data_IF_360632489844
#
_entry.id   IF_360632489844
#
_cell.length_a   1.000
_cell.length_b   1.000
_cell.length_c   1.000
_cell.angle_alpha   90.00
_cell.angle_beta   90.00
_cell.angle_gamma   90.00
#
_symmetry.space_group_name_H-M   'P 1'
#
loop_
_entity.id
_entity.type
_entity.pdbx_description
1 polymer ?
#
# COMPACT_ATOMS: atom_id res chain seq x y z
N UNK A 1 7.52 -7.47 11.73
CA UNK A 1 8.90 -7.68 10.92
C UNK A 1 9.14 -9.74 10.27
N UNK A 2 10.38 -9.64 9.37
CA UNK A 2 10.25 -10.96 9.18
C UNK A 2 11.34 -11.78 10.25
N UNK A 3 11.34 -12.20 10.36
CA UNK A 3 12.53 -13.42 11.68
C UNK A 3 13.37 -14.08 9.87
N UNK A 4 14.24 -12.97 9.73
CA UNK A 4 15.58 -13.50 8.78
C UNK A 4 16.64 -14.69 9.20
N UNK A 5 17.34 -13.65 10.36
CA UNK A 5 18.49 -14.51 11.23
C UNK A 5 18.08 -14.39 12.47
N UNK A 6 17.21 -13.86 13.43
CA UNK A 6 16.90 -13.75 14.59
C UNK A 6 15.43 -14.10 14.74
N UNK A 7 14.75 -14.16 16.00
CA UNK A 7 13.84 -14.56 16.13
C UNK A 7 13.09 -13.09 16.33
N UNK A 8 11.79 -12.70 16.00
CA UNK A 8 11.00 -11.80 16.13
C UNK A 8 9.63 -11.93 16.74
N UNK A 9 9.21 -10.86 17.55
CA UNK A 9 7.96 -10.82 18.34
C UNK A 9 7.05 -9.89 17.24
N UNK A 10 5.60 -10.28 17.14
CA UNK A 10 4.82 -9.17 17.05
C UNK A 10 4.53 -8.69 18.35
N UNK A 11 4.20 -7.53 17.75
CA UNK A 11 3.40 -6.04 19.05
C UNK A 11 2.60 -5.91 17.95
N UNK A 12 1.55 -5.04 18.40
CA UNK A 12 0.68 -4.20 17.81
C UNK A 12 0.78 -3.24 17.64
N UNK A 13 1.48 -2.29 18.74
CA UNK A 13 1.74 -0.72 19.26
C UNK A 13 2.88 -0.84 17.92
N UNK A 14 4.17 -1.37 17.41
CA UNK A 14 4.73 -1.44 16.00
C UNK A 14 4.32 -1.42 14.90
N UNK A 15 3.30 -2.09 14.84
CA UNK A 15 2.13 -2.66 13.45
C UNK A 15 1.31 -1.43 13.56
N UNK A 16 1.16 -0.60 14.25
CA UNK A 16 0.32 0.84 14.53
C UNK A 16 1.33 1.61 14.11
N UNK A 17 2.31 1.79 14.67
CA UNK A 17 3.83 2.89 14.59
C UNK A 17 4.04 2.48 12.97
N UNK A 18 4.50 1.17 12.48
CA UNK A 18 5.06 1.15 11.54
C UNK A 18 3.98 1.46 9.81
N UNK A 19 2.47 1.10 10.48
CA UNK A 19 1.43 1.41 9.17
C UNK A 19 1.46 2.87 9.06
N UNK A 20 1.47 3.99 10.56
CA UNK A 20 1.51 5.27 10.00
C UNK A 20 2.24 6.11 9.92
N UNK A 21 3.86 5.45 10.11
CA UNK A 21 4.88 6.47 9.88
C UNK A 21 5.57 5.68 8.42
N UNK A 22 5.35 4.56 8.02
CA UNK A 22 6.31 4.47 6.90
C UNK A 22 5.11 4.71 5.57
N UNK A 23 3.97 3.83 5.73
CA UNK A 23 3.08 3.53 5.19
C UNK A 23 2.08 4.68 4.47
N UNK A 24 1.47 5.40 5.44
CA UNK A 24 0.59 6.70 5.53
C UNK A 24 1.20 7.58 5.20
N UNK A 25 2.26 7.88 6.21
CA UNK A 25 2.88 9.09 6.29
C UNK A 25 4.23 9.33 5.35
N UNK A 26 4.79 7.94 5.05
CA UNK A 26 5.92 8.41 3.99
C UNK A 26 5.59 8.19 2.60
N UNK A 27 4.92 6.46 2.15
CA UNK A 27 4.51 6.33 1.13
C UNK A 27 3.19 6.24 0.28
N UNK A 28 2.36 6.19 1.16
CA UNK A 28 0.75 7.24 0.74
C UNK A 28 0.51 8.25 0.50
N UNK A 29 1.30 9.40 1.49
CA UNK A 29 1.60 10.43 1.29
C UNK A 29 2.61 11.13 -0.26
N UNK A 30 3.63 10.35 0.19
CA UNK A 30 4.30 10.55 -1.68
C UNK A 30 3.25 11.16 -2.46
N UNK A 31 2.88 9.42 -2.65
CA UNK A 31 1.88 9.00 -3.92
C UNK A 31 0.99 9.87 -3.78
N UNK A 32 0.24 10.02 -3.26
CA UNK A 32 -1.24 10.72 -2.83
C UNK A 32 -0.60 12.47 -3.61
N UNK A 33 0.43 12.39 -2.77
CA UNK A 33 1.09 14.48 -2.82
C UNK A 33 1.35 14.64 -4.34
N UNK A 34 1.75 13.79 -4.87
CA UNK A 34 2.37 13.83 -6.58
C UNK A 34 1.18 13.62 -7.51
N UNK A 35 0.37 12.76 -7.64
CA UNK A 35 -1.11 12.72 -8.05
C UNK A 35 -1.83 13.48 -7.69
N UNK A 36 -2.04 14.14 -6.82
CA UNK A 36 -3.17 15.17 -6.33
C UNK A 36 -2.85 16.31 -6.97
N UNK A 37 -1.68 16.72 -6.74
CA UNK A 37 -0.76 18.12 -6.99
C UNK A 37 -0.75 18.41 -9.28
N UNK A 38 -0.79 16.77 -9.23
CA UNK A 38 -1.07 16.53 -11.06
C UNK A 38 -1.84 17.36 -11.16
N UNK A 39 -3.44 15.98 -10.62
CA UNK A 39 -4.48 16.18 -10.75
C UNK A 39 -5.19 17.81 -10.59
N UNK A 40 -4.57 18.46 -9.82
CA UNK A 40 -5.29 19.54 -9.35
C UNK A 40 -5.02 20.98 -10.16
N UNK A 41 -3.30 21.15 -10.68
CA UNK A 41 -2.60 22.01 -10.97
C UNK A 41 -2.78 21.44 -12.85
N UNK A 42 -2.27 20.43 -13.07
CA UNK A 42 -2.45 19.96 -14.77
C UNK A 42 -3.38 18.89 -15.43
N UNK A 43 -4.98 18.96 -14.73
CA UNK A 43 -5.82 18.47 -14.53
C UNK A 43 -5.54 16.65 -15.22
N UNK A 44 -4.80 16.24 -14.47
CA UNK A 44 -4.13 14.92 -14.05
C UNK A 44 -3.73 14.64 -15.80
N UNK A 45 -3.29 15.64 -16.27
CA UNK A 45 -2.26 15.07 -18.13
C UNK A 45 -1.18 15.37 -17.15
N UNK A 46 -0.08 14.46 -17.62
CA UNK A 46 1.78 14.65 -17.84
C UNK A 46 1.71 15.75 -18.34
N UNK A 47 2.29 16.56 -17.64
CA UNK A 47 3.12 18.04 -18.07
C UNK A 47 4.35 18.00 -18.73
N UNK A 48 4.99 19.25 -19.39
CA UNK A 48 6.42 18.82 -20.47
C UNK A 48 6.97 18.64 -18.73
N UNK A 49 8.44 17.61 -18.77
CA UNK A 49 9.69 17.45 -18.21
C UNK A 49 10.60 18.42 -19.15
N UNK A 50 11.29 19.49 -17.72
CA UNK A 50 12.17 19.85 -18.16
C UNK A 50 13.61 19.68 -17.30
N UNK A 51 14.51 18.86 -17.36
CA UNK A 51 15.31 18.00 -16.57
C UNK A 51 16.47 18.95 -16.03
N UNK A 52 16.96 18.94 -14.87
CA UNK A 52 18.00 19.52 -14.43
C UNK A 52 18.54 18.80 -13.47
N UNK A 53 19.99 19.48 -13.18
CA UNK A 53 21.11 18.46 -12.49
C UNK A 53 20.96 18.31 -10.86
N UNK A 54 19.17 18.92 -10.61
CA UNK A 54 18.92 18.22 -9.31
C UNK A 54 17.91 16.75 -9.90
N UNK A 55 17.57 16.76 -10.60
CA UNK A 55 16.89 15.76 -11.58
C UNK A 55 17.73 14.34 -11.55
N UNK A 56 19.21 14.85 -12.05
CA UNK A 56 19.69 13.97 -12.45
C UNK A 56 20.48 13.15 -11.33
N UNK A 57 21.08 13.98 -10.00
CA UNK A 57 21.12 13.62 -8.72
C UNK A 57 20.08 12.73 -7.87
N UNK A 58 18.54 13.01 -7.90
CA UNK A 58 17.52 12.29 -7.45
C UNK A 58 17.72 10.67 -8.15
N UNK A 59 17.99 10.53 -9.83
CA UNK A 59 18.04 9.64 -10.38
C UNK A 59 19.09 8.69 -9.99
N UNK A 60 19.81 9.17 -10.07
CA UNK A 60 21.21 8.62 -9.26
C UNK A 60 21.26 7.66 -7.93
N UNK A 61 20.40 8.41 -7.24
CA UNK A 61 20.02 7.75 -5.71
C UNK A 61 19.04 7.02 -6.50
N UNK A 62 18.56 7.31 -6.78
CA UNK A 62 16.94 5.96 -7.13
C UNK A 62 17.47 4.33 -7.64
N UNK A 63 18.46 4.49 -8.48
CA UNK A 63 19.31 3.93 -8.97
C UNK A 63 19.93 2.94 -8.48
N UNK A 64 20.84 3.79 -7.22
CA UNK A 64 21.26 2.82 -5.94
C UNK A 64 20.42 2.47 -5.41
N UNK A 65 19.52 2.94 -4.93
CA UNK A 65 18.26 1.88 -4.32
C UNK A 65 17.66 0.68 -4.73
N UNK A 66 17.44 1.19 -6.09
CA UNK A 66 16.94 -0.08 -6.73
C UNK A 66 17.98 -0.84 -7.24
N UNK A 67 19.28 -0.93 -7.43
CA UNK A 67 20.28 -1.61 -7.39
C UNK A 67 20.50 -2.35 -5.87
N UNK A 68 20.15 -1.59 -4.85
CA UNK A 68 20.35 -2.71 -3.56
C UNK A 68 19.10 -3.50 -3.58
N UNK A 69 17.78 -2.99 -3.94
CA UNK A 69 16.53 -3.84 -3.91
C UNK A 69 16.88 -4.67 -4.46
N UNK A 70 16.94 -4.81 -6.11
CA UNK A 70 17.27 -5.89 -6.91
C UNK A 70 18.28 -7.06 -6.01
N UNK A 71 19.60 -6.75 -5.44
CA UNK A 71 20.62 -7.34 -5.19
C UNK A 71 20.20 -8.22 -3.52
N UNK A 72 18.98 -7.27 -3.05
CA UNK A 72 18.45 -7.90 -1.55
C UNK A 72 17.43 -9.00 -2.19
N UNK A 73 16.80 -8.77 -3.60
CA UNK A 73 15.99 -9.35 -4.18
C UNK A 73 16.46 -10.87 -3.79
N UNK A 74 17.21 -11.05 -4.86
CA UNK A 74 18.63 -12.06 -5.51
C UNK A 74 18.37 -12.52 -4.30
N UNK A 75 19.40 -12.08 -3.24
CA UNK A 75 19.61 -12.66 -2.28
C UNK A 75 18.39 -13.21 -1.11
N UNK A 76 17.36 -12.59 -1.40
CA UNK A 76 16.38 -13.50 -0.68
C UNK A 76 15.94 -12.65 0.82
N UNK A 77 16.43 -11.52 0.95
CA UNK A 77 16.65 -10.36 1.98
C UNK A 77 15.68 -9.40 1.85
N UNK A 78 14.41 -10.01 2.49
CA UNK A 78 12.82 -9.25 1.73
C UNK A 78 12.90 -8.15 2.77
N UNK A 79 13.44 -8.34 4.02
CA UNK A 79 13.20 -7.16 4.81
C UNK A 79 14.03 -5.68 4.62
N UNK A 80 15.02 -5.94 3.66
CA UNK A 80 16.15 -4.93 3.20
C UNK A 80 15.69 -4.52 1.60
N UNK A 81 15.30 -5.45 0.83
CA UNK A 81 15.00 -4.42 0.09
C UNK A 81 13.40 -4.12 0.07
N UNK A 82 12.59 -4.20 1.00
CA UNK A 82 11.77 -3.45 1.49
C UNK A 82 11.90 -1.83 1.87
N UNK A 83 13.05 -2.11 3.17
CA UNK A 83 13.39 -0.61 3.29
C UNK A 83 13.59 0.55 1.80
N UNK A 84 13.92 -0.74 1.24
CA UNK A 84 14.72 0.70 -0.29
C UNK A 84 13.76 1.32 -1.14
N UNK A 85 12.53 0.29 -0.57
CA UNK A 85 11.07 0.79 -1.55
C UNK A 85 10.77 2.00 -0.72
N UNK A 86 10.67 2.12 0.58
CA UNK A 86 10.69 3.24 1.59
C UNK A 86 11.82 4.36 1.62
N UNK A 87 12.85 4.16 1.24
CA UNK A 87 13.83 4.98 0.99
C UNK A 87 13.41 5.77 -0.64
N UNK A 88 13.23 4.97 -1.27
CA UNK A 88 12.89 5.68 -2.55
C UNK A 88 11.70 6.90 -2.46
N UNK A 89 10.83 6.17 -1.58
CA UNK A 89 9.81 6.92 -1.14
C UNK A 89 9.97 8.29 -0.12
N UNK A 90 11.13 8.06 0.71
CA UNK A 90 11.27 9.26 1.23
C UNK A 90 12.51 10.19 0.57
N UNK A 91 13.22 9.76 -0.76
CA UNK A 91 13.51 11.15 -1.68
C UNK A 91 12.70 11.58 -2.24
N UNK A 92 11.66 11.04 -2.71
CA UNK A 92 9.94 11.31 -3.52
C UNK A 92 9.40 12.49 -2.56
N UNK A 93 9.51 12.38 -1.29
CA UNK A 93 9.12 13.29 -0.12
C UNK A 93 9.87 14.54 -0.16
N UNK A 94 10.91 13.84 -0.14
CA UNK A 94 11.92 15.67 -0.12
C UNK A 94 12.14 16.34 -0.98
N UNK A 95 12.20 15.41 -1.97
CA UNK A 95 12.38 15.74 -3.74
C UNK A 95 10.76 17.18 -3.94
N UNK A 96 9.62 16.50 -3.26
CA UNK A 96 8.71 17.82 -3.52
C UNK A 96 8.54 18.78 -2.44
N UNK A 97 9.38 18.57 -1.32
CA UNK A 97 9.71 19.15 -0.25
C UNK A 97 10.95 20.34 -0.54
N UNK A 98 11.76 20.24 -1.01
CA UNK A 98 12.55 21.35 -1.02
C UNK A 98 12.00 22.03 -2.59
N UNK A 99 11.69 20.93 -3.27
CA UNK A 99 11.15 21.70 -4.61
C UNK A 99 10.19 22.88 -4.81
N UNK A 100 9.32 22.70 -3.36
CA UNK A 100 7.95 23.35 -3.39
C UNK A 100 7.04 23.73 -4.49
N UNK A 101 6.15 22.64 -4.87
CA UNK A 101 5.54 22.73 -6.96
C UNK A 101 4.79 23.60 -6.16
N UNK A 102 3.64 23.83 -5.16
CA UNK A 102 2.81 23.90 -4.51
C UNK A 102 2.87 25.56 -4.45
N UNK A 103 3.68 26.56 -4.64
CA UNK A 103 4.38 27.96 -4.27
C UNK A 103 4.81 28.33 -5.82
N UNK A 104 5.33 27.62 -6.55
CA UNK A 104 6.17 27.74 -7.76
C UNK A 104 4.73 27.62 -8.71
N UNK A 105 4.19 26.93 -8.77
CA UNK A 105 2.81 27.20 -9.53
C UNK A 105 2.02 28.13 -9.68
N UNK A 106 1.98 28.73 -8.56
CA UNK A 106 1.32 30.29 -8.39
C UNK A 106 1.89 31.71 -8.79
N UNK A 107 3.37 31.38 -8.86
CA UNK A 107 4.23 32.25 -9.30
C UNK A 107 3.75 32.78 -10.92
N UNK A 108 4.15 33.94 -11.13
CA UNK A 108 3.87 34.77 -12.83
C UNK A 108 4.97 34.45 -14.12
N UNK A 109 6.02 33.91 -13.01
CA UNK A 109 7.19 33.50 -13.59
C UNK A 109 6.82 32.20 -14.54
N UNK A 110 7.45 31.93 -15.95
CA UNK A 110 7.66 31.30 -16.56
C UNK A 110 8.64 29.97 -15.83
N UNK A 111 9.39 30.34 -15.81
CA UNK A 111 10.52 29.49 -15.52
C UNK A 111 10.21 28.77 -14.29
N UNK A 112 9.63 29.39 -13.12
CA UNK A 112 9.01 28.90 -11.90
C UNK A 112 8.05 27.53 -12.51
N UNK A 113 6.76 28.58 -13.34
CA UNK A 113 6.14 27.30 -13.61
C UNK A 113 6.73 25.73 -13.94
N UNK A 114 7.56 26.07 -14.90
CA UNK A 114 8.46 25.56 -15.86
C UNK A 114 8.52 24.11 -14.69
N UNK A 115 9.73 24.73 -13.28
CA UNK A 115 9.81 23.88 -12.43
C UNK A 115 8.82 23.02 -11.42
N UNK A 116 8.10 23.23 -11.44
CA UNK A 116 6.67 23.09 -10.75
C UNK A 116 6.16 21.88 -11.81
N UNK A 117 5.98 22.19 -13.20
CA UNK A 117 5.55 21.17 -14.03
C UNK A 117 6.69 19.98 -13.80
N UNK A 118 8.01 20.26 -14.24
CA UNK A 118 8.64 19.24 -13.99
C UNK A 118 9.07 18.31 -12.22
N UNK A 119 8.39 19.39 -11.09
CA UNK A 119 8.56 18.28 -9.95
C UNK A 119 7.77 17.33 -10.30
N UNK A 120 6.61 17.91 -10.46
CA UNK A 120 5.10 17.15 -10.05
C UNK A 120 5.12 16.27 -11.57
N UNK A 121 5.35 15.86 -12.57
CA UNK A 121 5.51 15.31 -13.79
C UNK A 121 6.89 14.09 -13.08
N UNK A 122 7.64 14.45 -13.35
CA UNK A 122 9.24 13.40 -12.62
C UNK A 122 8.29 12.90 -10.84
N UNK A 123 7.42 13.46 -9.85
CA UNK A 123 6.70 12.83 -8.71
C UNK A 123 6.00 11.36 -9.04
N UNK A 124 4.88 12.00 -10.01
CA UNK A 124 4.33 11.32 -11.22
C UNK A 124 4.95 9.87 -11.55
N UNK A 125 5.93 10.04 -12.20
CA UNK A 125 6.49 8.59 -13.05
C UNK A 125 6.98 8.14 -11.78
N UNK A 126 7.48 8.61 -10.54
CA UNK A 126 7.82 7.85 -9.27
C UNK A 126 6.85 7.25 -8.72
N UNK A 127 5.90 7.72 -8.69
CA UNK A 127 4.75 6.72 -8.08
C UNK A 127 4.32 5.64 -9.24
N UNK A 128 4.44 5.84 -9.98
CA UNK A 128 4.19 4.78 -11.20
C UNK A 128 5.11 3.54 -10.89
N UNK A 129 6.82 4.31 -10.73
CA UNK A 129 8.23 2.97 -10.51
C UNK A 129 8.00 2.41 -9.00
N UNK A 130 7.54 3.16 -7.85
CA UNK A 130 7.53 2.53 -7.02
C UNK A 130 6.65 1.56 -6.47
N UNK A 131 5.25 2.02 -7.40
CA UNK A 131 4.22 0.68 -7.69
C UNK A 131 5.28 -0.83 -8.46
N UNK A 132 5.75 -0.42 -9.52
CA UNK A 132 6.63 -1.60 -9.88
C UNK A 132 7.25 -2.23 -8.55
N UNK A 133 8.13 -1.37 -7.48
CA UNK A 133 8.81 -2.23 -6.91
C UNK A 133 8.41 -3.15 -5.84
N UNK A 134 6.72 -2.54 -5.14
CA UNK A 134 6.32 -2.69 -4.75
C UNK A 134 5.01 -4.25 -4.69
N UNK A 135 5.12 -4.45 -5.73
CA UNK A 135 3.96 -5.24 -6.71
C UNK A 135 4.46 -6.69 -5.53
N UNK A 136 5.55 -7.00 -5.65
CA UNK A 136 6.02 -8.32 -4.80
C UNK A 136 5.33 -8.43 -2.94
N UNK A 137 5.42 -7.11 -2.55
CA UNK A 137 4.65 -6.73 -1.23
C UNK A 137 3.51 -6.58 -1.40
N UNK A 138 2.69 -6.09 -2.06
CA UNK A 138 1.69 -5.30 -1.94
C UNK A 138 1.20 -5.25 -3.08
N UNK A 139 0.74 -6.52 -3.25
CA UNK A 139 -0.13 -5.99 -4.80
C UNK A 139 -1.28 -5.31 -4.99
N UNK A 140 -2.01 -5.40 -4.31
CA UNK A 140 -3.20 -4.54 -4.39
C UNK A 140 -2.93 -3.37 -4.22
N UNK A 141 -2.46 -2.79 -3.29
CA UNK A 141 -1.92 -1.25 -3.42
C UNK A 141 -1.06 -0.74 -4.71
N UNK A 142 -0.13 -1.67 -5.03
CA UNK A 142 0.48 -1.56 -6.46
C UNK A 142 -0.40 -1.61 -7.60
N UNK A 143 -1.49 -2.13 -7.35
CA UNK A 143 -2.62 -2.07 -8.84
C UNK A 143 -3.36 -1.09 -8.56
N UNK A 144 -3.58 -0.59 -6.98
CA UNK A 144 -3.97 0.69 -6.72
C UNK A 144 -3.17 1.98 -7.48
N UNK A 145 -1.85 2.11 -7.08
CA UNK A 145 -1.28 2.95 -7.84
C UNK A 145 -1.52 3.03 -9.62
N UNK A 146 -1.23 2.06 -9.64
CA UNK A 146 -1.49 1.99 -11.48
C UNK A 146 -2.31 2.05 -11.81
N UNK A 147 -3.45 1.78 -11.29
CA UNK A 147 -4.52 2.40 -11.59
C UNK A 147 -5.08 3.78 -11.61
N UNK A 148 -4.28 4.24 -10.35
CA UNK A 148 -4.56 5.77 -10.11
C UNK A 148 -3.50 6.79 -11.46
N UNK A 149 -2.69 6.29 -11.75
CA UNK A 149 -1.94 6.13 -13.50
C UNK A 149 -1.97 5.95 -14.48
N UNK A 150 -3.06 5.18 -14.59
CA UNK A 150 -3.75 4.58 -15.43
C UNK A 150 -2.90 4.02 -16.52
N UNK A 151 -2.13 2.67 -16.29
CA UNK A 151 -1.44 2.02 -16.60
C UNK A 151 -1.53 0.64 -16.19
N UNK A 152 -1.99 -0.15 -17.16
CA UNK A 152 -2.32 -1.92 -16.62
C UNK A 152 -1.21 -2.41 -16.04
N UNK A 153 -1.55 -3.79 -16.01
CA UNK A 153 -0.71 -4.66 -15.66
C UNK A 153 -0.68 -5.78 -16.37
N UNK A 154 0.60 -7.02 -16.66
CA UNK A 154 2.42 -6.40 -16.01
C UNK A 154 3.08 -5.43 -16.21
N UNK A 155 3.82 -5.18 -15.41
CA UNK A 155 5.21 -4.30 -15.90
C UNK A 155 5.95 -4.66 -15.77
N UNK A 156 7.36 -5.25 -15.99
CA UNK A 156 8.85 -5.34 -15.68
C UNK A 156 9.48 -4.00 -15.30
N UNK A 157 9.86 -5.01 -14.22
CA UNK A 157 10.71 -4.21 -13.64
C UNK A 157 12.50 -3.35 -14.30
N UNK A 158 11.90 -1.85 -14.58
CA UNK A 158 13.59 -1.64 -15.36
C UNK A 158 14.64 -1.29 -14.62
N UNK A 159 15.98 -1.70 -15.23
CA UNK A 159 17.07 -1.57 -14.45
C UNK A 159 17.35 -0.13 -14.30
N UNK A 160 16.73 0.89 -14.85
CA UNK A 160 17.15 2.46 -14.08
C UNK A 160 15.80 3.07 -13.94
N UNK A 161 15.59 4.15 -13.25
CA UNK A 161 14.74 4.47 -13.10
C UNK A 161 14.66 5.33 -14.30
N UNK A 162 13.41 5.43 -15.07
CA UNK A 162 12.61 6.10 -16.19
C UNK A 162 11.66 6.96 -16.39
N UNK A 163 11.40 8.01 -16.93
CA UNK A 163 9.95 8.64 -16.82
C UNK A 163 9.16 7.75 -18.28
N UNK A 164 8.59 7.03 -18.04
CA UNK A 164 7.77 6.11 -18.45
C UNK A 164 6.44 6.93 -18.83
N UNK A 165 5.84 7.66 -17.82
CA UNK A 165 4.77 8.51 -18.38
C UNK A 165 5.34 9.60 -19.11
N UNK A 166 4.95 9.82 -20.59
CA UNK A 166 5.53 10.97 -21.38
C UNK A 166 4.06 12.37 -21.17
N UNK A 167 4.42 13.54 -21.45
CA UNK A 167 4.08 14.05 -21.62
C UNK A 167 2.44 14.23 -22.41
N UNK A 168 1.44 14.97 -21.88
CA UNK A 168 0.36 14.64 -22.23
C UNK A 168 -0.41 13.03 -22.15
N UNK A 169 0.43 12.65 -21.32
CA UNK A 169 -0.47 10.96 -20.47
C UNK A 169 -1.65 11.34 -19.13
N UNK A 170 -2.75 10.51 -19.48
CA UNK A 170 -3.40 11.25 -18.48
C UNK A 170 -4.12 9.97 -17.63
N UNK A 171 -3.95 10.81 -16.78
CA UNK A 171 -4.42 10.02 -15.26
C UNK A 171 -5.50 9.90 -14.66
N UNK A 172 -5.69 9.20 -13.78
CA UNK A 172 -7.29 9.20 -13.16
C UNK A 172 -7.21 9.53 -11.85
N UNK A 173 -8.47 9.86 -11.29
CA UNK A 173 -8.44 10.13 -10.40
C UNK A 173 -7.63 9.83 -8.68
N UNK A 174 -6.79 10.50 -8.46
CA UNK A 174 -6.12 10.16 -6.94
C UNK A 174 -7.24 10.51 -5.99
N UNK A 175 -6.70 9.24 -5.17
CA UNK A 175 -7.06 8.73 -4.12
C UNK A 175 -5.66 8.16 -2.88
N UNK A 176 -6.57 8.55 -1.63
CA UNK A 176 -5.68 7.91 -0.53
C UNK A 176 -5.16 6.39 -0.59
N UNK A 177 -4.29 5.64 -0.23
CA UNK A 177 -3.68 4.76 -0.14
C UNK A 177 -3.69 3.39 0.86
N UNK A 178 -3.60 4.52 2.25
CA UNK A 178 -3.61 4.35 3.73
C UNK A 178 -4.83 4.79 4.18
N UNK A 179 -5.27 4.14 4.85
CA UNK A 179 -6.03 4.95 6.47
C UNK A 179 -5.14 4.72 8.06
N UNK A 180 -5.58 5.79 8.18
CA UNK A 180 -4.74 5.88 9.66
C UNK A 180 -4.89 4.51 10.64
N UNK A 181 -4.09 3.78 11.30
CA UNK A 181 -4.62 3.50 12.21
C UNK A 181 -4.71 3.94 13.82
N UNK A 182 -5.88 4.02 14.60
CA UNK A 182 -6.44 4.81 15.34
C UNK A 182 -5.76 4.06 16.57
N UNK A 183 -4.93 4.73 17.67
CA UNK A 183 -4.53 3.99 18.72
C UNK A 183 -5.07 3.27 19.80
N UNK A 184 -6.29 3.37 20.27
CA UNK A 184 -7.34 2.62 20.14
C UNK A 184 -7.37 1.18 19.82
N UNK A 185 -7.79 0.93 18.54
CA UNK A 185 -6.99 -0.60 17.76
C UNK A 185 -6.36 -1.22 18.18
N UNK A 186 -4.77 -0.77 18.90
CA UNK A 186 -4.26 -1.47 19.76
C UNK A 186 -4.51 -2.96 20.69
N UNK A 187 -5.68 -1.46 21.93
CA UNK A 187 -6.88 -2.42 23.01
C UNK A 187 -7.57 -3.20 22.77
N UNK A 188 -8.05 -2.81 21.87
CA UNK A 188 -9.39 -3.94 21.26
C UNK A 188 -8.98 -5.00 20.27
N UNK A 189 -7.45 -5.07 19.67
CA UNK A 189 -6.93 -6.25 19.31
C UNK A 189 -6.23 -7.06 20.22
N UNK A 190 -5.90 -6.22 21.33
CA UNK A 190 -5.01 -6.82 22.14
C UNK A 190 -6.12 -7.51 22.98
N UNK A 191 -7.44 -7.40 23.29
CA UNK A 191 -8.29 -7.86 23.77
C UNK A 191 -8.79 -9.13 23.17
N UNK A 192 -9.16 -9.00 22.01
CA UNK A 192 -9.25 -10.30 20.44
C UNK A 192 -8.63 -11.29 20.74
N UNK A 193 -7.11 -11.04 20.30
CA UNK A 193 -6.33 -11.57 20.32
C UNK A 193 -5.47 -12.68 21.53
N UNK A 194 -5.21 -11.76 22.59
CA UNK A 194 -4.53 -11.94 23.55
C UNK A 194 -4.45 -13.15 24.88
N UNK A 195 -5.28 -13.72 24.02
CA UNK A 195 -5.09 -15.12 24.86
C UNK A 195 -6.38 -15.70 26.20
N UNK A 196 -6.84 -14.46 26.35
CA UNK A 196 -7.62 -14.44 28.02
C UNK A 196 -9.20 -14.84 27.39
N UNK A 197 -9.40 -15.74 26.95
CA UNK A 197 -10.07 -16.44 25.93
C UNK A 197 -11.67 -16.48 27.67
N UNK A 198 -11.56 -15.44 29.31
CA UNK A 198 -12.52 -15.46 29.78
C UNK A 198 -13.46 -14.52 29.82
N UNK A 199 -13.90 -13.56 28.74
CA UNK A 199 -15.00 -12.89 28.19
C UNK A 199 -16.09 -13.48 27.75
N UNK A 200 -16.76 -14.71 28.51
CA UNK A 200 -17.70 -14.77 27.50
C UNK A 200 -18.83 -13.40 27.31
N UNK A 201 -18.88 -13.14 26.09
CA UNK A 201 -19.77 -11.86 25.50
C UNK A 201 -21.63 -12.38 25.89
N UNK A 202 -21.93 -11.97 26.88
CA UNK A 202 -23.42 -12.17 26.71
C UNK A 202 -23.84 -10.54 27.30
N UNK A 203 -24.47 -9.77 26.01
CA UNK A 203 -24.99 -8.03 26.46
C UNK A 203 -23.93 -7.42 26.61
N UNK A 204 -23.17 -7.05 25.86
CA UNK A 204 -22.92 -5.48 25.75
C UNK A 204 -22.59 -4.49 27.37
N UNK A 205 -22.14 -5.68 28.12
CA UNK A 205 -22.02 -4.40 29.53
C UNK A 205 -20.46 -5.53 30.48
N UNK A 206 -19.67 -4.38 30.43
CA UNK A 206 -18.53 -4.78 31.28
C UNK A 206 -18.78 -4.98 32.71
N UNK A 207 -18.49 -6.47 33.73
CA UNK A 207 -18.39 -6.73 34.54
C UNK A 207 -17.11 -7.28 35.28
N UNK A 208 -16.69 -6.98 36.28
CA UNK A 208 -15.47 -7.42 37.14
C UNK A 208 -16.00 -7.77 37.86
N UNK A 209 -15.45 -9.21 37.88
CA UNK A 209 -15.30 -10.25 39.29
C UNK A 209 -14.31 -10.21 39.57
N UNK A 210 -13.88 -9.52 41.02
CA UNK A 210 -13.28 -9.96 42.03
C UNK A 210 -13.95 -10.42 43.08
N UNK A 211 -13.64 -11.12 43.34
CA UNK A 211 -14.18 -12.53 44.65
C UNK A 211 -13.40 -11.89 45.98
N UNK A 212 -14.23 -11.51 47.24
CA UNK A 212 -14.20 -11.61 48.24
C UNK A 212 -15.28 -11.36 49.53
N UNK A 213 -15.81 -12.23 50.20
CA UNK A 213 -16.74 -12.33 50.34
C UNK A 213 -17.56 -12.14 51.78
N UNK A 214 -19.07 -12.27 51.11
CA UNK A 214 -20.08 -12.36 52.85
C UNK A 214 -21.54 -11.90 52.45
N UNK A 215 -22.29 -13.55 52.39
CA UNK A 215 -23.86 -13.78 53.03
C UNK A 215 -24.80 -12.54 52.24
N UNK A 216 -26.12 -13.71 51.87
CA UNK A 216 -27.26 -13.98 52.75
C UNK A 216 -27.78 -14.59 51.29
N UNK A 217 -28.79 -15.44 51.87
CA UNK A 217 -30.00 -16.50 51.75
C UNK A 217 -31.31 -16.05 50.92
N UNK A 218 -32.06 -16.70 50.48
CA UNK A 218 -33.11 -16.99 49.57
C UNK A 218 -33.09 -15.98 48.36
N UNK A 219 -34.22 -16.64 47.43
CA UNK A 219 -35.05 -17.64 47.12
C UNK A 219 -35.64 -17.93 46.02
N UNK A 220 -36.36 -18.75 45.36
CA UNK A 220 -36.76 -19.02 44.26
C UNK A 220 -37.59 -18.12 43.16
N UNK A 221 -37.61 -17.68 42.13
CA UNK A 221 -39.01 -18.41 41.23
C UNK A 221 -38.46 -18.48 39.59
N UNK A 222 -39.08 -19.85 38.95
CA UNK A 222 -38.97 -20.12 37.78
C UNK A 222 -40.44 -19.46 36.36
N UNK A 223 -39.76 -19.21 35.21
CA UNK A 223 -40.73 -19.54 34.19
C UNK A 223 -40.23 -18.78 33.09
N UNK A 224 -39.86 -19.47 32.17
CA UNK A 224 -40.11 -19.78 30.84
C UNK A 224 -40.86 -18.85 29.13
N UNK A 225 -40.02 -18.57 28.51
CA UNK A 225 -40.53 -18.77 26.70
C UNK A 225 -38.91 -18.57 25.89
N UNK A 226 -38.63 -19.72 25.28
CA UNK A 226 -39.46 -20.27 23.90
C UNK A 226 -38.75 -19.17 22.54
N UNK A 227 -38.11 -19.77 22.30
CA UNK A 227 -37.16 -19.52 20.84
C UNK A 227 -38.55 -18.98 19.57
N UNK A 228 -37.33 -18.72 18.61
CA UNK A 228 -37.50 -18.53 17.46
C UNK A 228 -37.67 -17.10 16.65
N UNK A 229 -36.64 -16.76 15.83
CA UNK A 229 -35.32 -17.57 15.03
C UNK A 229 -35.00 -16.66 14.19
N UNK A 230 -33.26 -17.28 13.77
CA UNK A 230 -32.48 -16.94 13.05
C UNK A 230 -32.95 -16.38 11.45
N UNK A 231 -32.03 -15.17 10.70
CA UNK A 231 -31.38 -16.34 9.43
C UNK A 231 -30.35 -15.07 8.64
N UNK A 232 -29.33 -15.73 9.01
CA UNK A 232 -28.54 -15.35 8.27
C UNK A 232 -27.45 -16.44 7.54
N UNK A 233 -27.32 -15.88 6.06
CA UNK A 233 -27.13 -17.07 5.03
C UNK A 233 -25.95 -17.55 5.37
N UNK A 234 -25.66 -18.90 5.19
CA UNK A 234 -24.73 -19.90 5.04
C UNK A 234 -24.23 -19.90 3.62
N UNK A 235 -23.30 -19.69 3.28
CA UNK A 235 -22.24 -19.97 2.05
C UNK A 235 -21.89 -21.04 2.20
N UNK A 236 -21.70 -22.07 1.63
CA UNK A 236 -20.72 -23.32 2.50
C UNK A 236 -19.60 -23.47 1.49
N UNK A 237 -18.41 -24.27 1.78
CA UNK A 237 -17.42 -24.85 1.67
C UNK A 237 -17.40 -25.03 -0.08
N UNK A 238 -18.61 -25.33 -0.93
CA UNK A 238 -18.08 -25.38 -2.50
C UNK A 238 -17.98 -24.63 -3.30
N UNK A 239 -18.17 -23.19 -2.76
CA UNK A 239 -18.10 -22.42 -3.82
C UNK A 239 -16.77 -21.63 -3.63
N UNK A 240 -15.74 -21.71 -3.22
CA UNK A 240 -14.31 -21.27 -3.05
C UNK A 240 -13.42 -22.43 -4.40
N UNK A 241 -13.67 -23.28 -4.15
CA UNK A 241 -12.50 -24.46 -4.78
C UNK A 241 -13.07 -23.98 -6.29
N UNK A 242 -14.33 -23.89 -6.36
CA UNK A 242 -14.63 -23.67 -7.98
C UNK A 242 -14.21 -22.70 -8.27
N UNK A 243 -14.55 -21.47 -7.35
CA UNK A 243 -13.69 -19.90 -8.14
C UNK A 243 -11.98 -19.87 -8.03
N UNK A 244 -11.69 -20.60 -7.55
CA UNK A 244 -9.87 -21.36 -7.56
C UNK A 244 -9.62 -21.65 -9.01
N UNK A 245 -10.55 -22.82 -9.45
CA UNK A 245 -10.10 -23.45 -10.42
C UNK A 245 -10.63 -22.62 -11.61
N UNK A 246 -11.92 -21.90 -11.98
CA UNK A 246 -11.74 -21.06 -12.64
C UNK A 246 -10.67 -19.80 -12.72
N UNK A 247 -10.26 -19.28 -12.17
CA UNK A 247 -9.14 -18.28 -12.13
C UNK A 247 -7.77 -18.92 -12.73
N UNK A 248 -7.66 -20.12 -12.01
CA UNK A 248 -5.97 -21.03 -12.45
C UNK A 248 -6.16 -21.15 -14.27
N UNK A 249 -7.25 -21.74 -14.31
CA UNK A 249 -7.95 -21.95 -15.92
C UNK A 249 -7.78 -20.67 -16.62
N UNK A 250 -8.06 -19.62 -16.26
CA UNK A 250 -7.92 -17.83 -17.28
C UNK A 250 -6.59 -17.54 -17.08
N UNK A 251 -5.50 -18.03 -16.23
CA UNK A 251 -4.19 -17.85 -16.13
C UNK A 251 -3.54 -18.76 -16.83
N UNK A 252 -3.68 -20.27 -16.95
CA UNK A 252 -2.90 -21.19 -18.63
C UNK A 252 -3.32 -20.70 -19.09
N UNK A 253 -4.63 -20.50 -19.72
CA UNK A 253 -5.03 -19.88 -20.71
C UNK A 253 -4.15 -18.59 -21.54
N UNK A 254 -3.66 -17.68 -20.47
CA UNK A 254 -3.06 -16.62 -21.00
C UNK A 254 -1.34 -16.65 -21.28
N UNK A 255 -1.16 -17.65 -20.73
CA UNK A 255 0.50 -18.28 -20.56
C UNK A 255 0.94 -18.81 -22.07
N UNK A 256 -0.19 -19.55 -22.29
CA UNK A 256 0.06 -20.24 -23.60
C UNK A 256 -0.96 -19.54 -24.57
N UNK A 257 -1.18 -18.43 -24.85
CA UNK A 257 -0.97 -17.63 -25.42
C UNK A 257 0.06 -16.58 -25.74
N UNK A 258 0.90 -16.25 -25.00
CA UNK A 258 2.10 -15.76 -24.75
C UNK A 258 3.23 -16.70 -25.38
N UNK A 259 3.37 -17.93 -25.65
CA UNK A 259 4.12 -18.89 -26.06
C UNK A 259 4.12 -18.99 -27.46
N UNK A 260 3.44 -18.49 -28.49
CA UNK A 260 2.93 -19.11 -30.13
C UNK A 260 3.82 -17.98 -30.51
N UNK A 261 4.46 -17.14 -30.43
CA UNK A 261 4.78 -15.94 -31.26
C UNK A 261 6.93 -16.53 -31.77
N UNK A 262 6.52 -16.85 -32.89
CA UNK A 262 7.82 -17.22 -33.83
C UNK A 262 9.40 -17.35 -33.12
N UNK A 263 10.01 -18.48 -33.00
CA UNK A 263 11.56 -18.31 -32.86
C UNK A 263 12.45 -18.79 -34.46
N UNK A 264 12.10 -17.64 -34.82
CA UNK A 264 12.91 -16.65 -35.99
C UNK A 264 12.53 -15.13 -36.22
N UNK A 265 13.96 -15.30 -35.59
CA UNK A 265 14.47 -14.02 -36.43
C UNK A 265 15.94 -14.09 -35.41
N UNK A 266 17.53 -14.30 -35.81
CA UNK A 266 18.42 -14.30 -35.43
C UNK A 266 18.92 -13.43 -36.17
N UNK A 267 19.44 -12.18 -35.95
CA UNK A 267 20.84 -11.14 -36.04
C UNK A 267 20.74 -10.11 -34.57
#
# INVERSE_FOLDING_TARGET
>A
MRPEGQDTSFCWEDLVLKVNSELLANLGNFVHRALSFLSSFFSGIQPNIELTSVEDELFTLIDQDLKEFISAMEDVRMRDALHQILSVSRRGNQYMQVGQPWLLVKSDKKEDKQRAQTIIGVSANLSLFLSIMLQPFMPKTSASIREQCNIPLPMVLPEHFTLLLKTGHQHNKPSPLFAKIEPNKVGEWKALFGGDQNSTTVNGTLVNNKTSPKKTKQQNQQKKSKMASSDAVNLSSIDINKLYNEVLAKFQKARNFCGKGDDSIRC
#
